data_IF_849143871887
#
_entry.id   IF_849143871887
#
_cell.length_a   1.000
_cell.length_b   1.000
_cell.length_c   1.000
_cell.angle_alpha   90.00
_cell.angle_beta   90.00
_cell.angle_gamma   90.00
#
_symmetry.space_group_name_H-M   'P 1'
#
loop_
_entity.id
_entity.type
_entity.pdbx_description
1 polymer ?
#
# COMPACT_ATOMS: atom_id res chain seq x y z
N UNK A 1 -21.28 0.87 -1.88
CA UNK A 1 -20.09 1.35 -3.53
C UNK A 1 -19.47 0.03 -3.83
N UNK A 2 -20.50 -0.22 -4.88
CA UNK A 2 -19.75 -1.83 -5.49
C UNK A 2 -18.44 -1.48 -6.68
N UNK A 3 -17.69 -2.56 -5.76
CA UNK A 3 -15.96 -2.30 -6.60
C UNK A 3 -16.22 -3.68 -7.58
N UNK A 4 -15.49 -2.92 -8.89
CA UNK A 4 -15.68 -4.27 -10.16
C UNK A 4 -14.22 -4.90 -9.77
N UNK A 5 -12.82 -4.13 -9.75
CA UNK A 5 -11.60 -4.50 -9.80
C UNK A 5 -11.01 -4.32 -7.82
N UNK A 6 -10.10 -4.76 -7.86
CA UNK A 6 -8.85 -4.72 -6.74
C UNK A 6 -7.68 -4.84 -7.00
N UNK A 7 -7.23 -3.50 -6.73
CA UNK A 7 -5.84 -3.60 -7.72
C UNK A 7 -4.63 -3.18 -6.11
N UNK A 8 -3.94 -4.27 -5.75
CA UNK A 8 -2.95 -4.21 -4.37
C UNK A 8 -1.58 -3.53 -4.92
N UNK A 9 -1.19 -2.75 -4.09
CA UNK A 9 0.36 -2.20 -4.14
C UNK A 9 0.99 -1.88 -3.26
N UNK A 10 2.39 -2.77 -3.40
CA UNK A 10 3.12 -2.55 -2.02
C UNK A 10 4.19 -3.49 -2.05
N UNK A 11 4.41 -3.53 -0.79
CA UNK A 11 5.58 -4.40 -0.14
C UNK A 11 5.33 -5.65 0.57
N UNK A 12 6.09 -6.23 1.00
CA UNK A 12 5.64 -7.73 2.12
C UNK A 12 4.44 -7.58 2.62
N UNK A 13 3.99 -6.38 3.07
CA UNK A 13 3.32 -6.62 3.65
C UNK A 13 1.67 -6.92 2.93
N UNK A 14 1.85 -6.26 1.92
CA UNK A 14 0.69 -6.37 0.86
C UNK A 14 0.47 -7.98 0.12
N UNK A 15 2.16 -8.14 -0.62
CA UNK A 15 2.61 -9.64 -0.80
C UNK A 15 1.57 -10.85 0.03
N UNK A 16 1.75 -10.26 1.02
CA UNK A 16 1.34 -11.45 2.37
C UNK A 16 2.27 -12.30 2.79
N UNK A 17 3.44 -11.93 2.54
CA UNK A 17 5.24 -12.58 3.08
C UNK A 17 4.54 -13.14 4.71
N UNK A 18 5.21 -14.57 5.05
CA UNK A 18 4.73 -14.43 6.53
C UNK A 18 3.86 -15.34 6.49
N UNK A 19 2.64 -14.58 5.54
CA UNK A 19 1.17 -15.71 5.75
C UNK A 19 0.87 -17.00 5.41
N UNK A 20 -0.14 -17.28 5.85
CA UNK A 20 0.04 -19.14 4.81
C UNK A 20 0.05 -19.23 3.62
N UNK A 21 0.97 -19.82 3.27
CA UNK A 21 0.78 -20.80 1.81
C UNK A 21 -0.25 -21.40 1.65
N UNK A 22 -0.59 -21.17 0.61
CA UNK A 22 -2.07 -21.82 -0.43
C UNK A 22 -1.51 -21.99 -1.70
N UNK A 23 -1.81 -23.16 -2.02
CA UNK A 23 -1.38 -23.27 -3.19
C UNK A 23 -0.26 -22.91 -4.22
N UNK A 24 1.11 -22.78 -3.50
CA UNK A 24 2.01 -22.52 -3.11
C UNK A 24 2.88 -21.13 -3.01
N UNK A 25 1.51 -20.26 -2.79
CA UNK A 25 1.37 -19.11 -3.19
C UNK A 25 0.96 -18.13 -1.83
N UNK A 26 1.69 -17.05 -1.16
CA UNK A 26 1.08 -16.24 -0.08
C UNK A 26 -0.29 -16.12 -0.10
N UNK A 27 -1.68 -16.38 0.94
CA UNK A 27 -2.86 -16.07 0.88
C UNK A 27 -2.76 -14.89 1.78
N UNK A 28 -2.09 -13.61 2.07
CA UNK A 28 -2.24 -12.41 2.60
C UNK A 28 -3.78 -11.75 2.63
N UNK A 29 -3.68 -10.43 3.83
CA UNK A 29 -4.94 -9.81 3.79
C UNK A 29 -5.44 -9.56 2.51
N UNK A 30 -4.71 -8.96 1.08
CA UNK A 30 -5.43 -8.23 0.00
C UNK A 30 -5.92 -9.91 -0.65
N UNK A 31 -4.87 -10.72 -0.68
CA UNK A 31 -6.27 -11.89 -1.06
C UNK A 31 -7.18 -12.27 -0.67
N UNK A 32 -7.35 -12.45 1.02
CA UNK A 32 -8.41 -12.62 2.25
C UNK A 32 -9.85 -11.63 0.86
N UNK A 33 -9.27 -10.17 1.51
CA UNK A 33 -9.94 -8.89 1.27
C UNK A 33 -10.84 -9.34 -0.42
N UNK A 34 -9.64 -9.73 -1.22
CA UNK A 34 -10.43 -9.66 -2.75
C UNK A 34 -11.51 -10.84 -2.88
N UNK A 35 -10.71 -11.83 -1.95
CA UNK A 35 -12.07 -13.31 -2.10
C UNK A 35 -13.09 -12.98 -1.41
N UNK A 36 -13.39 -12.47 -0.07
CA UNK A 36 -14.66 -11.38 0.24
C UNK A 36 -15.74 -10.81 -1.00
N UNK A 37 -14.45 -9.84 -1.70
CA UNK A 37 -15.29 -9.13 -2.84
C UNK A 37 -15.86 -10.27 -3.93
N UNK A 38 -15.32 -10.62 -4.61
CA UNK A 38 -15.22 -11.71 -5.65
C UNK A 38 -16.41 -12.94 -5.19
N UNK A 39 -16.57 -13.05 -3.59
CA UNK A 39 -17.91 -13.36 -3.39
C UNK A 39 -19.35 -12.95 -3.55
N UNK A 40 -18.72 -11.42 -3.02
CA UNK A 40 -20.58 -10.81 -3.08
C UNK A 40 -20.54 -10.07 -4.75
N UNK A 41 -19.52 -9.98 -5.19
CA UNK A 41 -19.70 -9.36 -6.48
C UNK A 41 -19.55 -10.50 -7.91
N UNK A 42 -20.32 -9.79 -8.96
CA UNK A 42 -20.10 -10.80 -9.84
C UNK A 42 -19.29 -9.98 -10.79
N UNK A 43 -18.63 -10.91 -11.72
CA UNK A 43 -17.62 -10.19 -12.56
C UNK A 43 -16.07 -9.51 -11.87
N UNK A 44 -16.05 -9.69 -10.45
CA UNK A 44 -14.95 -9.23 -9.99
C UNK A 44 -14.21 -9.31 -10.17
N UNK A 45 -12.53 -9.11 -10.41
CA UNK A 45 -10.97 -8.91 -10.75
C UNK A 45 -10.73 -8.28 -9.52
N UNK A 46 -9.09 -8.91 -9.48
CA UNK A 46 -8.10 -8.67 -8.69
C UNK A 46 -6.62 -9.11 -9.17
N UNK A 47 -5.63 -8.45 -8.69
CA UNK A 47 -4.27 -8.37 -9.09
C UNK A 47 -3.90 -8.10 -7.52
N UNK A 48 -2.46 -8.77 -7.43
CA UNK A 48 -1.54 -7.96 -6.36
C UNK A 48 -0.15 -7.56 -7.19
N UNK A 49 0.35 -6.48 -7.26
CA UNK A 49 1.45 -6.34 -7.77
C UNK A 49 2.54 -6.15 -6.82
N UNK A 50 2.12 -6.06 -5.66
CA UNK A 50 3.64 -5.90 -4.17
C UNK A 50 4.02 -6.43 -3.98
N UNK A 51 5.54 -6.74 -4.13
CA UNK A 51 7.07 -7.36 -4.27
C UNK A 51 7.27 -6.97 -2.52
N UNK A 52 8.13 -7.97 -1.94
CA UNK A 52 8.48 -7.78 -0.50
C UNK A 52 10.07 -6.65 -1.01
N UNK A 53 10.60 -6.00 0.14
CA UNK A 53 11.45 -5.45 0.37
C UNK A 53 11.74 -4.32 -0.36
N UNK A 54 10.42 -3.75 -1.33
CA UNK A 54 10.15 -2.62 -2.30
C UNK A 54 10.30 -1.21 -1.19
N UNK A 55 10.67 -0.31 -1.57
CA UNK A 55 10.87 1.25 -1.17
C UNK A 55 9.59 1.35 -1.73
N UNK A 56 9.09 2.91 -1.17
CA UNK A 56 8.10 3.80 -1.83
C UNK A 56 8.73 4.06 -3.47
N UNK A 57 9.63 4.33 -3.62
CA UNK A 57 9.77 5.13 -4.97
C UNK A 57 10.08 3.93 -5.65
N UNK A 58 10.29 2.83 -5.68
CA UNK A 58 9.84 1.91 -6.27
C UNK A 58 8.83 1.15 -6.84
N UNK A 59 7.69 1.20 -5.57
CA UNK A 59 6.47 0.58 -5.68
C UNK A 59 5.41 1.87 -6.96
N UNK A 60 5.98 3.33 -6.63
CA UNK A 60 5.65 4.41 -7.80
C UNK A 60 6.02 3.95 -8.85
N UNK A 61 7.57 4.07 -9.28
CA UNK A 61 8.18 3.78 -10.72
C UNK A 61 7.91 2.41 -11.74
N UNK A 62 7.49 1.38 -10.48
CA UNK A 62 7.81 -0.33 -11.34
C UNK A 62 5.79 -0.82 -11.07
N UNK A 63 4.93 -0.23 -9.78
CA UNK A 63 4.22 -1.44 -9.83
C UNK A 63 2.95 -0.07 -10.43
N UNK A 64 2.88 0.89 -10.11
CA UNK A 64 1.71 1.73 -10.39
C UNK A 64 1.57 1.97 -11.91
N UNK A 65 3.20 2.00 -13.09
CA UNK A 65 2.44 1.72 -14.42
C UNK A 65 1.76 0.82 -14.97
N UNK A 66 2.00 -0.85 -13.97
CA UNK A 66 1.58 -1.67 -14.33
C UNK A 66 0.31 -1.56 -14.14
N UNK A 67 -0.48 -1.09 -12.71
CA UNK A 67 -1.58 -0.93 -12.29
C UNK A 67 -2.40 -0.07 -13.23
N UNK A 68 -2.40 1.19 -13.89
CA UNK A 68 -2.85 1.91 -14.67
C UNK A 68 -3.80 1.64 -15.52
N UNK A 69 -3.28 0.52 -16.21
CA UNK A 69 -4.04 0.25 -17.87
C UNK A 69 -5.46 -0.21 -16.97
N UNK A 70 -5.35 -0.93 -15.94
CA UNK A 70 -6.70 -1.81 -15.47
C UNK A 70 -7.30 -0.76 -14.09
N UNK A 71 -7.40 0.61 -14.38
CA UNK A 71 -8.11 1.47 -13.25
C UNK A 71 -9.12 1.95 -14.51
N UNK A 72 -10.63 1.44 -13.89
CA UNK A 72 -11.58 1.99 -14.53
C UNK A 72 -12.30 3.24 -13.83
N UNK A 73 -11.79 4.00 -13.67
CA UNK A 73 -12.17 5.32 -12.40
C UNK A 73 -12.68 4.45 -11.09
N UNK A 74 -13.79 5.23 -10.86
CA UNK A 74 -14.22 4.68 -9.29
C UNK A 74 -14.46 3.40 -8.61
N UNK A 75 -15.09 2.85 -9.57
CA UNK A 75 -15.06 1.03 -9.85
C UNK A 75 -13.88 0.07 -9.24
N UNK A 76 -12.54 1.10 -9.62
CA UNK A 76 -11.12 0.26 -9.20
C UNK A 76 -10.82 0.63 -7.69
N UNK A 77 -10.86 -0.18 -7.08
CA UNK A 77 -10.54 0.20 -5.41
C UNK A 77 -8.41 -0.30 -5.65
N UNK A 78 -8.18 0.31 -5.00
CA UNK A 78 -6.40 0.76 -5.68
C UNK A 78 -6.11 0.73 -3.67
N UNK A 79 -5.12 -0.12 -3.19
CA UNK A 79 -4.77 -0.53 -1.77
C UNK A 79 -3.24 0.10 -2.55
N UNK A 80 -2.77 1.18 -1.55
CA UNK A 80 -1.49 1.95 -1.46
C UNK A 80 -0.73 1.51 -0.19
N UNK A 81 0.16 0.38 -0.28
CA UNK A 81 0.97 0.43 1.38
C UNK A 81 2.20 0.41 1.10
N UNK A 82 2.73 1.08 0.84
CA UNK A 82 4.17 1.30 0.84
C UNK A 82 4.68 2.45 2.14
N UNK A 83 6.32 2.24 2.09
CA UNK A 83 7.05 3.32 2.72
C UNK A 83 7.89 2.51 3.96
N UNK A 84 7.07 1.89 4.81
CA UNK A 84 7.92 1.00 5.71
C UNK A 84 9.14 0.69 5.95
N UNK A 85 9.72 0.18 4.34
CA UNK A 85 10.92 -0.46 4.30
C UNK A 85 12.19 0.92 3.86
N UNK A 86 11.40 2.32 3.86
CA UNK A 86 12.26 3.30 4.04
C UNK A 86 12.46 4.00 4.80
N UNK A 87 11.56 4.00 6.04
CA UNK A 87 11.45 4.57 7.32
C UNK A 87 12.81 3.65 8.31
N UNK A 88 12.74 2.35 7.89
CA UNK A 88 13.70 1.31 9.07
C UNK A 88 14.61 1.65 8.15
N UNK A 89 15.04 2.24 7.08
CA UNK A 89 16.93 2.52 6.43
C UNK A 89 17.54 2.98 7.09
N UNK A 90 18.71 3.26 7.44
CA UNK A 90 19.94 4.17 8.41
C UNK A 90 19.70 5.49 7.26
N UNK A 91 19.73 5.79 6.26
CA UNK A 91 19.76 6.45 5.20
C UNK A 91 18.47 7.04 4.81
N UNK A 92 17.26 7.07 6.43
CA UNK A 92 15.81 7.59 5.66
C UNK A 92 15.47 9.25 5.69
N UNK A 93 15.54 9.63 4.54
CA UNK A 93 15.31 10.87 4.31
C UNK A 93 13.52 11.39 4.68
N UNK A 94 13.41 11.85 5.17
CA UNK A 94 11.18 11.68 5.48
C UNK A 94 10.85 12.36 4.57
N UNK A 95 11.65 13.61 3.87
CA UNK A 95 11.05 14.56 2.83
C UNK A 95 11.00 14.34 1.51
N UNK A 96 12.25 13.62 1.05
CA UNK A 96 11.83 12.95 -0.42
C UNK A 96 10.90 11.28 -0.27
N UNK A 97 11.36 10.73 1.18
CA UNK A 97 9.71 9.66 0.70
C UNK A 97 8.58 10.06 1.02
N UNK A 98 8.36 11.15 1.29
CA UNK A 98 6.56 11.39 1.72
C UNK A 98 6.52 12.35 0.34
N UNK A 99 7.19 13.32 -0.25
CA UNK A 99 7.03 13.57 -1.67
C UNK A 99 6.84 12.74 -2.51
N UNK A 100 8.19 11.22 -2.38
CA UNK A 100 7.67 10.65 -3.42
C UNK A 100 5.93 9.65 -3.17
N UNK A 101 5.71 9.43 -2.01
CA UNK A 101 4.74 8.81 -1.24
C UNK A 101 3.26 9.22 -2.25
N UNK A 102 3.57 10.65 -1.70
CA UNK A 102 2.41 11.87 -2.37
C UNK A 102 2.29 12.01 -3.77
N UNK A 103 3.23 11.74 -5.07
CA UNK A 103 3.55 11.38 -6.10
C UNK A 103 2.66 10.62 -6.50
N UNK A 104 3.04 8.89 -6.00
CA UNK A 104 2.02 8.23 -6.23
C UNK A 104 0.73 8.22 -5.87
N UNK A 105 0.25 8.26 -4.79
CA UNK A 105 -1.21 8.80 -4.21
C UNK A 105 -1.93 10.50 -5.80
N UNK A 106 -1.17 11.03 -6.26
CA UNK A 106 -1.57 11.77 -7.39
C UNK A 106 -1.94 11.34 -8.54
N UNK A 107 -0.61 10.51 -8.84
CA UNK A 107 -0.94 9.76 -10.17
C UNK A 107 -2.30 8.88 -9.63
N UNK A 108 -2.37 8.07 -9.17
CA UNK A 108 -3.44 7.18 -8.27
C UNK A 108 -5.14 8.03 -8.87
N UNK A 109 -5.09 8.91 -8.08
CA UNK A 109 -6.24 9.75 -8.25
C UNK A 109 -6.30 10.57 -9.58
N UNK A 110 -5.68 10.62 -10.07
CA UNK A 110 -5.83 11.57 -11.45
C UNK A 110 -5.98 10.34 -12.25
N UNK A 111 -5.49 9.10 -12.39
CA UNK A 111 -6.76 8.01 -13.03
C UNK A 111 -7.97 7.66 -12.22
N UNK A 112 -8.13 8.45 -11.45
CA UNK A 112 -10.07 8.16 -10.63
C UNK A 112 -10.34 7.27 -10.00
N UNK A 113 -9.20 5.97 -9.47
CA UNK A 113 -9.17 5.21 -8.59
C UNK A 113 -9.76 5.80 -7.30
N UNK A 114 -10.50 4.82 -6.58
CA UNK A 114 -10.47 4.69 -5.37
C UNK A 114 -9.93 4.56 -4.72
N UNK A 115 -8.95 5.09 -3.65
CA UNK A 115 -7.99 4.56 -2.82
C UNK A 115 -8.02 4.64 -1.27
N UNK A 116 -7.03 2.96 -1.01
CA UNK A 116 -7.14 2.47 0.31
C UNK A 116 -5.67 2.94 0.83
N UNK A 117 -5.75 3.99 1.43
CA UNK A 117 -4.01 4.19 1.91
C UNK A 117 -3.50 3.71 3.20
N UNK A 118 -2.59 3.27 3.63
CA UNK A 118 -2.09 2.19 4.74
C UNK A 118 -0.91 3.17 5.81
N UNK A 119 -1.55 2.96 6.56
CA UNK A 119 -0.73 3.97 7.69
C UNK A 119 0.37 2.36 7.70
N UNK A 120 1.81 2.77 8.58
CA UNK A 120 2.67 1.72 8.49
C UNK A 120 2.39 1.73 10.10
N UNK A 121 3.39 0.52 10.28
CA UNK A 121 2.84 0.01 12.01
C UNK A 121 4.03 0.97 12.77
N UNK A 122 3.22 1.63 13.41
CA UNK A 122 3.70 2.66 14.66
C UNK A 122 4.26 2.43 15.73
N UNK A 123 4.16 0.96 16.21
CA UNK A 123 4.34 0.96 17.60
C UNK A 123 4.77 -0.88 17.39
N UNK A 124 6.20 -0.62 17.86
CA UNK A 124 6.81 -3.20 17.64
C UNK A 124 6.82 -3.20 19.04
N UNK A 125 6.17 -2.56 20.51
CA UNK A 125 5.76 -2.50 21.38
C UNK A 125 8.00 -3.01 22.24
N UNK A 126 8.34 -2.75 21.31
CA UNK A 126 9.84 -2.45 21.07
C UNK A 126 10.33 -1.44 22.04
N UNK A 127 11.21 -1.73 23.63
CA UNK A 127 11.66 -0.47 24.57
C UNK A 127 13.23 0.02 24.01
N UNK A 128 13.85 -0.16 22.91
CA UNK A 128 15.20 0.03 22.16
C UNK A 128 15.70 1.15 21.90
N UNK A 129 16.51 2.10 21.71
CA UNK A 129 17.18 3.41 21.28
C UNK A 129 16.60 3.27 19.99
N UNK A 130 16.50 2.55 19.14
CA UNK A 130 16.29 2.23 17.85
C UNK A 130 14.77 1.98 16.81
N UNK A 131 14.30 1.57 18.12
CA UNK A 131 12.74 1.58 17.80
C UNK A 131 11.84 2.58 18.37
N UNK A 132 12.35 3.38 19.08
CA UNK A 132 12.40 4.81 19.21
C UNK A 132 12.30 5.88 18.26
N UNK A 133 13.30 5.50 17.69
CA UNK A 133 13.44 6.60 16.33
C UNK A 133 12.47 5.97 15.06
N UNK A 134 12.65 4.89 15.27
CA UNK A 134 11.67 4.36 13.84
C UNK A 134 9.86 4.38 14.41
N UNK A 135 9.44 4.52 15.58
CA UNK A 135 7.99 4.94 15.98
C UNK A 135 8.37 6.24 15.72
N UNK A 136 8.89 7.20 15.96
CA UNK A 136 9.00 8.88 15.35
C UNK A 136 9.10 9.01 14.13
N UNK A 137 9.80 7.98 13.12
CA UNK A 137 9.66 8.20 11.88
C UNK A 137 8.80 8.14 11.25
N UNK A 138 7.62 6.49 11.68
CA UNK A 138 6.50 6.12 11.75
C UNK A 138 5.51 7.10 11.84
N UNK A 139 5.18 7.51 12.55
CA UNK A 139 4.28 8.43 12.98
C UNK A 139 4.19 9.62 12.06
N UNK A 140 5.79 10.70 11.67
CA UNK A 140 6.11 11.37 10.86
C UNK A 140 4.96 11.43 9.54
N UNK A 141 5.63 9.72 8.81
CA UNK A 141 5.49 9.85 7.84
C UNK A 141 3.84 8.83 8.03
N UNK A 142 3.56 8.46 9.19
CA UNK A 142 0.90 7.94 8.97
C UNK A 142 0.77 9.49 8.83
N UNK A 143 1.00 10.16 9.75
CA UNK A 143 0.68 11.53 9.50
C UNK A 143 0.14 12.30 8.36
N UNK A 144 1.28 11.92 7.58
CA UNK A 144 1.29 12.62 6.13
C UNK A 144 0.10 11.74 5.30
N UNK A 145 0.25 10.09 5.23
CA UNK A 145 -0.76 9.32 4.75
C UNK A 145 -2.19 9.56 5.24
N UNK A 146 -2.44 9.56 6.48
CA UNK A 146 -3.78 9.90 6.98
C UNK A 146 -4.38 11.33 6.28
N UNK A 147 -3.26 12.49 5.93
CA UNK A 147 -3.59 13.83 5.55
C UNK A 147 -3.94 13.69 3.98
N UNK A 148 -3.24 12.99 3.56
CA UNK A 148 -3.59 12.42 2.20
C UNK A 148 -4.73 11.56 1.54
N UNK A 149 -5.30 10.58 2.62
CA UNK A 149 -6.64 9.98 2.71
C UNK A 149 -7.42 10.94 3.01
N UNK A 150 -8.08 11.72 3.96
CA UNK A 150 -8.40 13.03 3.80
C UNK A 150 -8.43 13.78 2.40
N UNK A 151 -7.72 13.72 2.19
CA UNK A 151 -7.75 15.18 0.75
C UNK A 151 -8.26 14.28 -0.52
N UNK A 152 -8.31 12.96 -0.84
CA UNK A 152 -8.69 11.99 -1.73
C UNK A 152 -10.06 11.33 -1.70
N UNK A 153 -10.59 11.36 -0.28
CA UNK A 153 -11.59 11.19 -0.30
C UNK A 153 -12.66 11.32 -0.57
#
# INVERSE_FOLDING_TARGET
>A
MQFKRFLALGDSMTEGMSDVVFNGKYRGWADRTAEVMAANWPDFTYANFAVRGKLVGQVVRDQIPMALPFIEGRSTLVSFHAGANDVIRPKYDPNKTIATYNEGVDILTRAGATLALFCVLEDTGAKTRAAKVWQERFAIFNENVRRRAASVG
#
